data_IF_947907998631
#
_entry.id   IF_947907998631
#
_cell.length_a   1.000
_cell.length_b   1.000
_cell.length_c   1.000
_cell.angle_alpha   90.00
_cell.angle_beta   90.00
_cell.angle_gamma   90.00
#
_symmetry.space_group_name_H-M   'P 1'
#
loop_
_entity.id
_entity.type
_entity.pdbx_description
1 polymer ?
#
# COMPACT_ATOMS: atom_id res chain seq x y z
N UNK A 1 9.28 -73.47 53.38
CA UNK A 1 9.76 -72.63 54.88
C UNK A 1 10.64 -70.99 54.20
N UNK A 2 9.69 -70.01 54.68
CA UNK A 2 10.55 -68.65 54.17
C UNK A 2 12.14 -68.91 54.56
N UNK A 3 12.41 -67.88 54.40
CA UNK A 3 12.62 -66.13 54.62
C UNK A 3 13.58 -65.51 53.25
N UNK A 4 13.29 -64.20 53.05
CA UNK A 4 13.24 -63.46 52.63
C UNK A 4 14.90 -62.78 52.71
N UNK A 5 15.29 -61.68 51.83
CA UNK A 5 14.73 -60.71 50.88
C UNK A 5 15.86 -59.99 50.03
N UNK A 6 14.86 -58.49 49.76
CA UNK A 6 15.47 -58.57 48.44
C UNK A 6 16.28 -56.86 48.71
N UNK A 7 17.14 -57.16 47.82
CA UNK A 7 18.79 -55.45 48.78
C UNK A 7 18.56 -54.38 47.79
N UNK A 8 17.98 -52.88 48.49
CA UNK A 8 18.35 -51.73 47.76
C UNK A 8 19.03 -51.30 46.87
N UNK A 9 18.90 -50.66 45.77
CA UNK A 9 19.87 -50.06 44.81
C UNK A 9 19.02 -48.86 44.39
N UNK A 10 19.36 -47.31 45.57
CA UNK A 10 19.23 -46.47 44.92
C UNK A 10 20.54 -45.94 44.06
N UNK A 11 20.34 -45.64 43.16
CA UNK A 11 21.14 -44.79 42.28
C UNK A 11 20.81 -43.40 41.82
N UNK A 12 21.11 -42.39 42.94
CA UNK A 12 20.98 -40.88 42.44
C UNK A 12 22.26 -40.46 41.34
N UNK A 13 22.02 -40.36 40.14
CA UNK A 13 22.39 -39.64 39.59
C UNK A 13 22.73 -38.25 39.37
N UNK A 14 23.92 -37.74 39.69
CA UNK A 14 24.19 -36.59 39.45
C UNK A 14 24.78 -35.98 37.86
N UNK A 15 24.15 -35.63 37.45
CA UNK A 15 24.31 -34.81 36.07
C UNK A 15 25.01 -33.67 36.32
N UNK A 16 26.53 -33.61 36.05
CA UNK A 16 27.18 -32.14 36.24
C UNK A 16 26.93 -31.75 34.58
N UNK A 17 26.14 -30.68 34.51
CA UNK A 17 26.09 -30.38 33.31
C UNK A 17 27.26 -28.78 32.90
N UNK A 18 28.82 -29.30 32.39
CA UNK A 18 29.43 -28.12 31.79
C UNK A 18 28.60 -27.45 31.13
N UNK A 19 28.74 -26.29 31.80
CA UNK A 19 28.49 -24.65 30.86
C UNK A 19 29.28 -24.50 30.10
N UNK A 20 29.36 -24.93 28.86
CA UNK A 20 29.98 -23.93 28.01
C UNK A 20 29.57 -22.25 27.73
N UNK A 21 30.06 -21.44 27.72
CA UNK A 21 29.63 -20.30 28.02
C UNK A 21 29.46 -19.93 26.09
N UNK A 22 28.57 -20.57 25.31
CA UNK A 22 28.48 -19.99 24.15
C UNK A 22 27.95 -18.42 24.07
N UNK A 23 28.62 -18.00 23.23
CA UNK A 23 28.38 -16.42 22.77
C UNK A 23 27.02 -16.41 22.24
N UNK A 24 26.11 -16.01 23.05
CA UNK A 24 24.55 -15.80 22.96
C UNK A 24 24.45 -14.80 21.61
N UNK A 25 24.76 -14.77 20.31
CA UNK A 25 24.32 -13.96 19.63
C UNK A 25 23.13 -13.45 19.80
N UNK A 26 22.84 -12.07 20.58
CA UNK A 26 21.36 -11.49 20.42
C UNK A 26 21.12 -11.34 19.58
N UNK A 27 20.14 -12.06 18.71
CA UNK A 27 19.06 -11.56 17.94
C UNK A 27 18.26 -10.39 17.46
N UNK A 28 18.04 -9.61 16.83
CA UNK A 28 16.99 -8.52 18.12
C UNK A 28 16.30 -9.01 19.02
N UNK A 29 15.53 -8.04 19.82
CA UNK A 29 14.46 -8.63 20.92
C UNK A 29 12.98 -8.42 20.42
N UNK A 30 12.57 -9.49 20.60
CA UNK A 30 11.22 -9.51 20.24
C UNK A 30 10.38 -8.17 19.90
N UNK A 31 10.39 -7.45 20.58
CA UNK A 31 10.00 -5.70 20.72
C UNK A 31 10.19 -4.93 19.54
N UNK A 32 11.79 -5.37 18.95
CA UNK A 32 12.48 -4.45 17.70
C UNK A 32 11.93 -4.77 16.31
N UNK A 33 11.68 -6.65 16.52
CA UNK A 33 10.91 -6.79 15.25
C UNK A 33 9.33 -7.95 15.70
N UNK A 34 8.53 -7.56 15.79
CA UNK A 34 7.52 -8.19 16.54
C UNK A 34 6.99 -9.03 15.78
N UNK A 35 7.22 -8.92 14.35
CA UNK A 35 6.92 -10.21 13.24
C UNK A 35 8.13 -11.01 12.94
N UNK A 36 9.41 -10.83 13.24
CA UNK A 36 10.38 -11.35 12.61
C UNK A 36 10.74 -11.06 11.20
N UNK A 37 10.22 -9.94 10.65
CA UNK A 37 9.89 -9.36 9.07
C UNK A 37 11.82 -9.28 8.12
N UNK A 38 12.51 -9.23 9.34
CA UNK A 38 13.97 -8.35 9.08
C UNK A 38 14.51 -7.18 8.76
N UNK A 39 13.19 -6.51 8.41
CA UNK A 39 13.24 -4.96 8.23
C UNK A 39 12.79 -4.00 9.06
N UNK A 40 13.41 -2.47 8.75
CA UNK A 40 13.35 -2.03 10.31
C UNK A 40 11.62 -1.50 10.70
N UNK A 41 11.04 -1.80 11.96
CA UNK A 41 9.96 -2.35 12.92
C UNK A 41 9.74 -0.22 13.12
N UNK A 42 9.16 0.36 12.49
CA UNK A 42 9.06 2.09 12.50
C UNK A 42 8.11 2.61 12.54
N UNK A 43 6.99 3.16 14.26
CA UNK A 43 5.86 3.39 14.09
C UNK A 43 5.84 4.70 13.53
N UNK A 44 5.16 5.70 13.08
CA UNK A 44 4.81 7.16 12.47
C UNK A 44 4.04 7.89 13.31
N UNK A 45 4.29 7.82 14.35
CA UNK A 45 3.51 8.07 15.58
C UNK A 45 2.21 9.69 15.29
N UNK A 46 3.68 10.50 14.55
CA UNK A 46 3.63 12.13 14.35
C UNK A 46 2.23 12.22 13.14
N UNK A 47 1.65 12.90 13.24
CA UNK A 47 0.99 13.43 11.53
C UNK A 47 2.06 14.39 11.34
N UNK A 48 3.05 14.07 10.64
CA UNK A 48 3.44 15.23 9.91
C UNK A 48 3.20 15.63 8.91
N UNK A 49 1.70 14.82 8.12
CA UNK A 49 1.60 15.24 6.77
C UNK A 49 2.14 14.93 5.63
N UNK A 50 3.05 14.50 6.07
CA UNK A 50 4.05 13.49 4.76
C UNK A 50 3.15 12.35 4.37
N UNK A 51 3.95 11.83 3.15
CA UNK A 51 3.36 10.71 2.98
C UNK A 51 4.01 9.21 2.32
N UNK A 52 3.02 8.33 2.52
CA UNK A 52 3.92 6.86 2.67
C UNK A 52 3.25 6.14 1.55
N UNK A 53 4.14 5.26 1.07
CA UNK A 53 3.42 4.00 -0.36
C UNK A 53 3.29 3.00 0.44
N UNK A 54 1.90 2.32 0.92
CA UNK A 54 1.10 1.44 1.80
C UNK A 54 1.96 -0.27 0.56
N UNK A 55 2.73 -0.54 0.97
CA UNK A 55 3.20 -1.69 -0.08
C UNK A 55 2.26 -3.06 0.24
N UNK A 56 1.75 -3.34 1.60
CA UNK A 56 1.12 -4.64 2.32
C UNK A 56 0.31 -4.27 3.46
N UNK A 57 -0.73 -4.96 3.67
CA UNK A 57 -0.94 -4.90 5.18
C UNK A 57 -1.76 -5.71 5.87
N UNK A 58 -1.78 -6.06 7.16
CA UNK A 58 -2.77 -7.08 7.50
C UNK A 58 -2.46 -7.30 9.14
N UNK A 59 -2.99 -8.82 9.61
CA UNK A 59 -2.80 -8.79 11.06
C UNK A 59 -1.69 -9.97 11.11
N UNK A 60 -0.71 -10.58 10.63
CA UNK A 60 -0.04 -11.27 10.77
C UNK A 60 1.58 -11.22 9.62
N UNK A 61 2.57 -11.68 9.92
CA UNK A 61 3.76 -11.91 9.24
C UNK A 61 3.40 -12.08 8.03
N UNK A 62 2.90 -13.02 7.23
CA UNK A 62 2.25 -13.29 6.22
C UNK A 62 2.38 -12.50 4.58
N UNK A 63 1.34 -11.98 5.25
CA UNK A 63 0.87 -10.55 4.35
C UNK A 63 1.68 -9.79 4.03
N UNK A 64 2.66 -9.64 5.03
CA UNK A 64 3.60 -8.19 5.13
C UNK A 64 5.06 -8.76 4.71
N UNK A 65 5.06 -10.13 4.83
CA UNK A 65 6.45 -10.70 4.05
C UNK A 65 6.12 -11.04 2.60
N UNK A 66 5.48 -11.14 2.02
CA UNK A 66 5.14 -11.13 0.75
C UNK A 66 5.58 -9.72 0.01
N UNK A 67 5.01 -8.65 0.63
CA UNK A 67 5.10 -7.39 0.37
C UNK A 67 6.39 -6.87 -0.04
N UNK A 68 7.16 -7.32 1.48
CA UNK A 68 8.58 -6.86 1.43
C UNK A 68 9.32 -7.68 0.78
N UNK A 69 9.17 -9.30 0.57
CA UNK A 69 9.80 -10.11 -0.53
C UNK A 69 9.57 -9.11 -2.24
N UNK A 70 8.32 -9.01 -2.39
CA UNK A 70 8.02 -8.29 -4.08
C UNK A 70 8.40 -6.66 -4.53
N UNK A 71 9.10 -5.87 -2.86
CA UNK A 71 10.20 -5.08 -2.84
C UNK A 71 11.17 -4.82 -2.28
N UNK A 72 12.00 -6.25 -2.41
CA UNK A 72 13.28 -6.67 -2.00
C UNK A 72 14.54 -5.82 -2.77
N UNK A 73 15.30 -5.07 -1.55
CA UNK A 73 16.10 -3.84 -2.08
C UNK A 73 15.73 -2.49 -2.25
N UNK A 74 14.34 -2.01 -1.90
CA UNK A 74 13.65 -0.83 -2.04
C UNK A 74 14.15 -0.98 0.42
N UNK A 75 13.99 0.28 0.67
CA UNK A 75 14.11 0.62 1.81
C UNK A 75 12.44 0.75 3.02
N UNK A 76 12.07 -0.32 2.87
CA UNK A 76 11.12 -1.34 3.10
C UNK A 76 11.10 -1.07 4.81
N UNK A 77 10.07 -0.46 5.29
CA UNK A 77 9.65 -0.54 6.98
C UNK A 77 8.42 -0.97 6.92
N UNK A 78 8.20 -1.47 8.56
CA UNK A 78 6.85 -1.36 8.57
C UNK A 78 6.56 -1.15 10.48
N UNK A 79 4.79 -0.64 10.33
CA UNK A 79 4.74 -0.15 11.64
C UNK A 79 3.01 -0.99 11.90
N UNK A 80 3.16 -0.76 13.46
CA UNK A 80 1.50 -0.44 13.80
C UNK A 80 0.70 0.30 13.67
N UNK A 81 -0.44 0.06 13.12
CA UNK A 81 -1.36 1.13 13.00
C UNK A 81 -1.48 2.24 14.70
N UNK A 82 -1.51 0.87 15.21
CA UNK A 82 -2.29 1.31 16.69
C UNK A 82 -1.10 2.89 17.37
N UNK A 83 0.01 2.20 17.06
CA UNK A 83 0.84 3.45 17.69
C UNK A 83 1.28 4.22 16.49
N UNK A 84 0.80 4.63 15.53
CA UNK A 84 0.96 5.55 14.82
C UNK A 84 -0.12 6.56 14.05
N UNK A 85 0.28 7.98 13.54
CA UNK A 85 -0.85 8.69 13.02
C UNK A 85 -1.91 7.92 12.71
N UNK A 86 -3.15 8.63 13.33
CA UNK A 86 -4.28 7.93 12.50
C UNK A 86 -5.00 8.52 11.47
N UNK A 87 -4.20 7.93 10.20
CA UNK A 87 -4.09 7.94 9.05
C UNK A 87 -4.52 6.66 8.38
N UNK A 88 -5.31 6.87 6.55
CA UNK A 88 -6.18 5.39 6.42
C UNK A 88 -4.88 4.72 5.94
N UNK A 89 -4.34 3.60 6.60
CA UNK A 89 -3.26 2.66 5.98
C UNK A 89 -4.38 1.49 4.92
N UNK A 90 -5.33 1.05 5.41
CA UNK A 90 -5.64 -0.61 4.76
C UNK A 90 -6.49 0.03 4.02
N UNK A 91 -8.01 -0.51 3.69
CA UNK A 91 -9.18 0.09 2.82
C UNK A 91 -9.73 1.02 3.88
N UNK A 92 -10.25 2.11 2.85
CA UNK A 92 -10.90 3.33 3.33
C UNK A 92 -12.18 3.00 4.14
N UNK A 93 -12.86 1.82 3.85
CA UNK A 93 -14.21 1.63 4.12
C UNK A 93 -14.51 0.50 5.62
N UNK A 94 -12.86 -0.02 5.42
CA UNK A 94 -12.54 -1.38 6.62
C UNK A 94 -11.65 -0.74 8.17
N UNK A 95 -11.87 -1.60 9.04
CA UNK A 95 -10.78 -1.07 10.09
C UNK A 95 -9.51 -0.65 9.54
N UNK A 96 -8.54 0.17 10.56
CA UNK A 96 -7.16 0.03 10.21
C UNK A 96 -6.89 -1.41 10.51
N UNK A 97 -5.50 -1.89 9.75
CA UNK A 97 -4.82 -3.71 9.98
C UNK A 97 -4.27 -3.45 10.66
N UNK A 98 -3.57 -4.02 11.42
CA UNK A 98 -3.04 -4.36 12.80
C UNK A 98 -1.28 -3.77 12.76
N UNK A 99 -1.00 -4.41 11.50
CA UNK A 99 0.07 -3.95 10.87
C UNK A 99 0.54 -3.23 9.20
N UNK A 100 1.60 -2.85 8.55
CA UNK A 100 1.49 -2.04 7.45
C UNK A 100 2.69 -2.14 6.93
N UNK A 101 3.33 -2.77 6.00
CA UNK A 101 4.99 -2.23 5.34
C UNK A 101 4.35 -1.29 4.25
N UNK A 102 5.69 -0.16 4.53
CA UNK A 102 5.63 0.75 3.43
C UNK A 102 6.88 1.18 3.23
N UNK A 103 7.19 2.29 1.76
CA UNK A 103 8.13 3.08 1.69
C UNK A 103 7.53 4.21 2.12
N UNK A 104 9.11 5.06 2.20
CA UNK A 104 8.92 6.52 2.80
C UNK A 104 9.51 6.32 4.33
N UNK A 105 9.00 7.59 4.81
CA UNK A 105 8.23 8.72 4.78
C UNK A 105 8.54 9.45 3.57
N UNK A 106 8.25 10.01 2.44
CA UNK A 106 8.39 11.05 1.20
C UNK A 106 7.79 12.32 1.78
N UNK A 107 8.41 13.97 1.60
CA UNK A 107 8.06 14.76 1.81
C UNK A 107 6.74 15.80 1.32
N UNK A 108 6.51 14.80 0.22
CA UNK A 108 5.28 15.48 -0.56
C UNK A 108 4.60 14.44 -0.89
N UNK A 109 2.93 14.08 -1.41
CA UNK A 109 2.46 13.01 -1.85
C UNK A 109 2.70 12.96 -2.90
N UNK A 110 3.21 14.04 -4.02
CA UNK A 110 3.65 14.12 -5.53
C UNK A 110 4.62 12.80 -5.35
N UNK A 111 5.92 12.91 -4.45
CA UNK A 111 6.94 11.74 -4.73
C UNK A 111 6.79 10.20 -4.42
N UNK A 112 5.69 9.85 -3.13
CA UNK A 112 4.68 8.60 -3.49
C UNK A 112 3.87 8.67 -4.39
N UNK A 113 3.34 9.44 -5.17
CA UNK A 113 2.67 9.42 -6.48
C UNK A 113 3.45 8.78 -7.80
N UNK A 114 4.18 8.92 -8.24
CA UNK A 114 5.21 8.94 -8.85
C UNK A 114 5.79 7.55 -9.02
N UNK A 115 5.80 7.03 -7.27
CA UNK A 115 6.06 5.28 -7.31
C UNK A 115 5.29 5.05 -7.68
N UNK A 116 4.11 5.02 -6.83
CA UNK A 116 2.46 5.00 -7.07
C UNK A 116 2.26 4.00 -8.43
N UNK A 117 2.58 4.98 -9.07
CA UNK A 117 2.02 5.08 -10.71
C UNK A 117 2.63 4.28 -11.59
N UNK A 118 3.43 3.74 -11.44
CA UNK A 118 4.11 2.11 -12.18
C UNK A 118 3.70 0.82 -11.89
N UNK A 119 3.96 0.11 -12.87
CA UNK A 119 3.70 -1.60 -12.82
C UNK A 119 4.35 -2.28 -11.38
N UNK A 120 5.33 -1.45 -10.33
CA UNK A 120 5.93 -2.40 -9.71
C UNK A 120 4.79 -2.35 -8.77
N UNK A 121 3.79 -0.86 -8.51
CA UNK A 121 3.58 -0.29 -7.50
C UNK A 121 2.13 -0.43 -7.67
N UNK A 122 1.76 -0.65 -8.55
CA UNK A 122 0.15 -0.79 -9.44
C UNK A 122 -1.37 -1.22 -8.64
N UNK A 123 -1.21 -1.53 -7.06
CA UNK A 123 -1.97 -2.54 -6.60
C UNK A 123 -1.79 -1.45 -5.09
N UNK A 124 -0.69 -0.75 -4.93
CA UNK A 124 -0.27 -0.32 -3.74
C UNK A 124 -1.21 1.11 -3.47
N UNK A 125 -1.46 1.89 -2.13
CA UNK A 125 -1.83 3.18 -1.96
C UNK A 125 -1.04 3.91 -0.80
N UNK A 126 -1.19 5.26 -1.49
CA UNK A 126 -0.65 6.83 -1.60
C UNK A 126 -1.59 6.74 0.11
N UNK A 127 -1.01 6.47 1.11
CA UNK A 127 -1.28 6.89 2.30
C UNK A 127 -0.64 8.43 2.92
N UNK A 128 -1.35 9.09 3.31
CA UNK A 128 -1.18 11.16 3.87
C UNK A 128 -1.15 10.52 5.62
N UNK A 129 -0.06 10.98 6.38
CA UNK A 129 0.15 11.02 7.87
C UNK A 129 -0.87 12.22 7.86
N UNK A 130 -1.91 12.46 8.04
CA UNK A 130 -2.93 12.87 8.93
C UNK A 130 -4.38 12.85 9.52
N UNK A 131 -4.61 12.78 11.08
CA UNK A 131 -5.65 12.17 11.46
C UNK A 131 -6.83 12.35 10.59
N UNK A 132 -7.03 13.25 10.02
CA UNK A 132 -8.74 13.17 9.22
C UNK A 132 -8.80 13.05 8.23
N UNK A 133 -7.87 12.37 7.51
CA UNK A 133 -7.60 11.79 6.23
C UNK A 133 -9.02 10.71 6.37
N UNK A 134 -9.76 10.52 5.46
CA UNK A 134 -10.43 9.72 5.50
C UNK A 134 -10.61 8.36 3.91
N UNK A 135 -10.02 9.17 2.69
CA UNK A 135 -9.43 8.37 1.92
C UNK A 135 -7.83 8.41 1.60
N UNK A 136 -7.28 7.87 1.08
CA UNK A 136 -5.82 8.03 0.04
C UNK A 136 -5.73 8.78 -0.91
N UNK A 137 -4.63 9.21 -1.04
CA UNK A 137 -3.87 10.74 -2.08
C UNK A 137 -4.17 10.11 -3.39
N UNK A 138 -5.06 10.91 -4.11
CA UNK A 138 -5.66 10.42 -5.21
C UNK A 138 -4.11 11.37 -6.20
N UNK A 139 -3.24 10.42 -7.18
CA UNK A 139 -2.32 10.58 -7.28
C UNK A 139 -1.96 11.63 -8.77
N UNK A 140 -3.83 11.57 -9.09
CA UNK A 140 -4.03 12.03 -10.66
C UNK A 140 -3.94 13.42 -10.36
N UNK A 141 -4.05 13.86 -8.93
CA UNK A 141 -4.13 15.36 -8.22
C UNK A 141 -2.88 15.69 -7.50
N UNK A 142 -1.50 15.20 -7.62
CA UNK A 142 -0.95 15.25 -7.25
C UNK A 142 0.27 15.13 -8.25
N UNK A 143 -0.13 14.44 -9.34
CA UNK A 143 1.46 14.91 -10.38
C UNK A 143 0.83 15.68 -11.60
N UNK A 144 1.97 16.44 -12.35
CA UNK A 144 1.94 17.32 -13.14
C UNK A 144 1.11 16.32 -14.26
N UNK A 145 0.21 16.92 -15.09
CA UNK A 145 -0.62 16.63 -16.33
C UNK A 145 0.00 15.93 -17.83
N UNK A 146 1.56 16.93 -17.76
CA UNK A 146 2.02 16.23 -18.73
C UNK A 146 2.85 15.65 -18.70
N UNK A 147 2.70 14.89 -17.41
CA UNK A 147 3.26 13.37 -17.22
C UNK A 147 2.25 11.86 -17.81
N UNK A 148 0.74 12.32 -17.83
CA UNK A 148 0.18 11.51 -18.39
C UNK A 148 -0.13 11.07 -19.67
N UNK A 149 -0.14 10.05 -19.84
CA UNK A 149 0.10 9.17 -21.17
C UNK A 149 -1.36 9.65 -21.92
N UNK A 150 -1.15 9.80 -22.84
CA UNK A 150 -2.51 10.22 -24.13
C UNK A 150 -3.14 8.24 -24.10
N UNK A 151 -4.48 8.88 -23.95
CA UNK A 151 -5.54 7.21 -23.92
C UNK A 151 -7.02 7.24 -24.74
N UNK A 152 -6.80 6.27 -25.78
CA UNK A 152 -7.20 6.26 -26.97
C UNK A 152 -7.52 4.86 -27.07
N UNK A 153 -8.42 4.50 -27.49
CA UNK A 153 -8.55 3.10 -28.17
C UNK A 153 -8.42 2.46 -29.23
N UNK A 154 -7.26 1.72 -29.76
CA UNK A 154 -6.39 1.02 -30.27
C UNK A 154 -5.14 1.77 -30.39
N UNK A 155 -4.90 2.28 -29.15
CA UNK A 155 -3.31 2.75 -28.56
C UNK A 155 -2.90 1.53 -27.77
N UNK A 156 -1.63 1.43 -27.78
CA UNK A 156 -1.17 -0.03 -27.26
C UNK A 156 -1.90 -0.27 -25.35
N UNK A 157 -2.15 -1.26 -25.12
CA UNK A 157 -2.53 -1.23 -23.60
C UNK A 157 -1.20 -2.26 -22.84
N UNK A 158 -0.16 -1.40 -21.95
CA UNK A 158 0.70 -2.57 -21.53
C UNK A 158 -0.12 -1.78 -19.77
N UNK A 159 1.25 -2.06 -18.76
CA UNK A 159 1.04 -2.23 -17.49
C UNK A 159 0.81 -0.96 -17.00
N UNK A 160 1.49 -0.04 -17.63
CA UNK A 160 1.54 1.50 -16.92
C UNK A 160 0.17 2.19 -17.92
N UNK A 161 -0.01 1.85 -18.73
CA UNK A 161 -1.46 2.67 -19.50
C UNK A 161 -2.50 1.82 -18.69
N UNK A 162 -2.73 0.85 -18.05
CA UNK A 162 -3.48 0.23 -17.27
C UNK A 162 -3.74 0.61 -16.03
N UNK A 163 -2.75 1.30 -15.17
CA UNK A 163 -2.82 1.98 -14.08
C UNK A 163 -3.83 3.48 -14.34
N UNK A 164 -2.95 3.89 -15.19
CA UNK A 164 -3.59 5.49 -15.71
C UNK A 164 -5.14 5.32 -16.18
N UNK A 165 -5.63 4.31 -16.78
CA UNK A 165 -6.40 3.76 -17.43
C UNK A 165 -7.49 3.76 -16.05
N UNK A 166 -7.08 2.87 -15.35
CA UNK A 166 -8.02 2.60 -13.80
C UNK A 166 -8.31 3.99 -13.20
N UNK A 167 -7.16 4.51 -13.11
CA UNK A 167 -7.06 6.12 -12.31
C UNK A 167 -7.85 6.86 -12.97
N UNK A 168 -8.45 7.05 -14.32
CA UNK A 168 -9.20 7.99 -14.99
C UNK A 168 -10.81 7.05 -14.58
N UNK A 169 -10.96 6.36 -14.48
CA UNK A 169 -12.26 5.18 -14.67
C UNK A 169 -12.41 5.60 -12.97
N UNK A 170 -11.72 5.50 -11.98
CA UNK A 170 -12.35 5.71 -10.64
C UNK A 170 -12.43 7.20 -10.63
N UNK A 171 -11.40 8.32 -11.15
CA UNK A 171 -11.98 9.67 -11.17
C UNK A 171 -13.37 9.65 -11.76
N UNK A 172 -13.66 9.35 -12.85
CA UNK A 172 -14.76 9.35 -13.65
C UNK A 172 -16.04 9.31 -12.85
N UNK A 173 -15.97 7.59 -12.29
CA UNK A 173 -16.71 7.21 -10.70
C UNK A 173 -17.05 8.37 -10.04
N UNK A 174 -16.00 8.81 -9.25
CA UNK A 174 -15.76 9.57 -7.96
C UNK A 174 -16.48 10.93 -8.43
N UNK A 175 -16.57 11.43 -9.06
CA UNK A 175 -17.55 12.92 -9.95
C UNK A 175 -18.70 12.55 -10.52
N UNK A 176 -19.58 11.03 -10.87
CA UNK A 176 -20.79 10.91 -11.24
C UNK A 176 -20.84 10.81 -12.34
N UNK A 177 -20.05 10.45 -13.59
CA UNK A 177 -19.38 10.57 -14.87
C UNK A 177 -19.22 9.05 -15.19
N UNK A 178 -19.35 7.67 -14.18
CA UNK A 178 -19.12 6.96 -14.66
C UNK A 178 -20.48 5.78 -13.93
N UNK A 179 -21.81 5.68 -14.11
CA UNK A 179 -23.09 5.34 -13.83
C UNK A 179 -22.96 3.91 -13.73
N UNK A 180 -22.02 3.07 -13.79
CA UNK A 180 -21.84 2.27 -14.65
C UNK A 180 -20.68 0.95 -13.58
N UNK A 181 -20.04 2.14 -12.75
CA UNK A 181 -18.81 1.33 -12.17
C UNK A 181 -17.75 0.70 -12.75
N UNK A 182 -17.57 1.11 -14.10
CA UNK A 182 -16.60 0.57 -15.32
C UNK A 182 -15.38 0.41 -14.67
N UNK A 183 -14.73 -0.16 -13.72
CA UNK A 183 -13.52 0.45 -13.92
C UNK A 183 -12.37 -0.98 -13.80
N UNK A 184 -11.97 -1.62 -15.02
CA UNK A 184 -11.28 -2.67 -15.15
C UNK A 184 -9.90 -2.14 -15.49
N UNK A 185 -9.59 -0.94 -15.85
CA UNK A 185 -7.91 -0.89 -16.08
C UNK A 185 -7.88 -0.93 -18.21
N UNK A 186 -9.13 -1.10 -18.47
CA UNK A 186 -8.71 -1.13 -20.20
C UNK A 186 -9.47 0.05 -20.87
N UNK A 187 -8.84 0.38 -21.53
CA UNK A 187 -9.41 1.71 -22.48
C UNK A 187 -10.01 1.63 -23.53
N UNK A 188 -11.22 0.50 -23.29
CA UNK A 188 -12.23 0.08 -24.38
C UNK A 188 -13.48 1.23 -25.20
N UNK A 189 -14.10 0.73 -25.93
CA UNK A 189 -14.97 1.92 -26.41
C UNK A 189 -15.80 2.35 -25.38
N UNK A 190 -16.01 1.35 -24.43
CA UNK A 190 -17.24 2.40 -23.17
C UNK A 190 -16.38 3.26 -22.44
N UNK A 191 -15.42 2.75 -22.32
CA UNK A 191 -14.05 4.15 -21.29
C UNK A 191 -13.93 5.62 -21.82
N UNK A 192 -14.00 5.67 -23.71
CA UNK A 192 -13.92 6.49 -24.66
C UNK A 192 -15.51 6.96 -24.40
N UNK A 193 -16.35 6.33 -24.48
CA UNK A 193 -18.02 7.12 -24.64
C UNK A 193 -18.04 7.62 -23.32
N UNK A 194 -17.47 7.50 -21.86
CA UNK A 194 -17.63 8.13 -20.68
C UNK A 194 -17.09 9.40 -21.10
N UNK A 195 -15.58 9.20 -21.53
CA UNK A 195 -14.80 10.25 -22.08
C UNK A 195 -15.85 11.42 -22.57
N UNK A 196 -16.13 10.77 -23.85
CA UNK A 196 -16.78 11.94 -25.14
C UNK A 196 -18.04 12.22 -23.89
N UNK A 197 -18.59 11.88 -23.29
CA UNK A 197 -19.98 12.57 -22.57
C UNK A 197 -19.15 13.37 -21.61
N UNK A 198 -18.36 13.32 -20.78
CA UNK A 198 -17.77 14.12 -19.78
C UNK A 198 -17.16 15.71 -20.96
N UNK A 199 -16.34 15.50 -21.99
CA UNK A 199 -15.70 16.19 -22.75
C UNK A 199 -16.68 16.83 -23.39
N UNK A 200 -18.21 16.75 -23.61
CA UNK A 200 -19.29 16.78 -24.25
C UNK A 200 -19.85 18.67 -22.87
N UNK A 201 -20.15 17.69 -21.58
CA UNK A 201 -20.09 18.30 -20.52
C UNK A 201 -18.94 19.71 -20.50
N UNK A 202 -17.87 19.41 -20.82
CA UNK A 202 -17.15 20.99 -20.77
C UNK A 202 -16.88 21.46 -21.88
N UNK A 203 -17.80 21.41 -22.59
CA UNK A 203 -17.99 22.31 -23.96
C UNK A 203 -16.85 22.09 -25.06
N UNK A 204 -16.05 21.02 -24.98
CA UNK A 204 -14.64 20.44 -25.77
C UNK A 204 -15.39 19.26 -26.55
N UNK A 205 -14.53 19.46 -27.59
CA UNK A 205 -14.20 18.53 -28.74
C UNK A 205 -14.68 17.16 -28.35
N UNK A 206 -15.54 16.05 -28.66
CA UNK A 206 -16.04 14.97 -27.54
C UNK A 206 -15.23 13.86 -28.70
N UNK A 207 -14.03 13.75 -28.82
CA UNK A 207 -13.47 12.98 -29.27
C UNK A 207 -13.33 11.24 -28.73
N UNK A 208 -13.74 10.96 -27.04
CA UNK A 208 -13.30 10.33 -26.75
C UNK A 208 -11.59 9.70 -26.35
N UNK A 209 -10.84 10.59 -26.56
CA UNK A 209 -9.28 10.44 -26.30
C UNK A 209 -9.18 11.50 -24.84
N UNK A 210 -8.51 10.81 -24.04
CA UNK A 210 -7.37 11.21 -22.88
C UNK A 210 -6.12 11.81 -23.06
N UNK A 211 -6.13 13.01 -23.72
CA UNK A 211 -5.41 14.37 -23.55
C UNK A 211 -4.83 14.93 -22.84
N UNK A 212 -3.69 15.66 -22.73
CA UNK A 212 -3.36 16.45 -21.64
C UNK A 212 -4.57 17.66 -21.56
N UNK A 213 -5.06 17.83 -22.55
CA UNK A 213 -6.25 18.73 -21.96
C UNK A 213 -7.42 18.11 -20.88
N UNK A 214 -7.85 16.93 -21.83
CA UNK A 214 -8.51 15.79 -21.27
C UNK A 214 -8.18 16.13 -19.59
N UNK A 215 -7.34 15.67 -19.47
CA UNK A 215 -6.92 15.34 -18.08
C UNK A 215 -7.18 16.57 -17.12
N UNK A 216 -6.58 17.79 -17.97
CA UNK A 216 -6.66 18.85 -16.91
C UNK A 216 -8.09 19.04 -16.43
N UNK A 217 -8.85 19.48 -17.44
CA UNK A 217 -10.14 18.90 -17.20
C UNK A 217 -10.70 17.93 -15.84
N UNK A 218 -10.34 16.96 -16.22
CA UNK A 218 -10.82 15.89 -15.17
C UNK A 218 -10.18 16.54 -13.87
N UNK A 219 -8.94 16.80 -13.42
CA UNK A 219 -8.14 17.33 -12.34
C UNK A 219 -8.85 18.22 -11.67
N UNK A 220 -9.44 19.17 -12.44
CA UNK A 220 -9.71 20.55 -12.17
C UNK A 220 -11.21 20.04 -11.60
N UNK A 221 -11.98 19.14 -12.29
CA UNK A 221 -13.50 18.59 -11.51
C UNK A 221 -13.38 18.00 -10.54
N UNK A 222 -12.23 16.82 -10.58
CA UNK A 222 -12.10 15.96 -9.46
C UNK A 222 -11.28 16.30 -7.83
N UNK A 223 -10.34 17.24 -8.29
CA UNK A 223 -9.35 17.45 -7.15
C UNK A 223 -9.79 18.32 -6.31
N UNK A 224 -10.48 19.48 -6.65
CA UNK A 224 -11.60 19.77 -5.21
C UNK A 224 -11.76 19.76 -4.60
N UNK A 225 -12.83 18.15 -4.54
CA UNK A 225 -13.78 17.44 -3.84
C UNK A 225 -12.96 16.38 -2.92
N UNK A 226 -11.56 16.33 -3.14
CA UNK A 226 -11.12 15.41 -2.34
C UNK A 226 -10.48 15.97 -0.93
N UNK A 227 -10.36 14.97 0.02
CA UNK A 227 -10.13 15.92 1.58
C UNK A 227 -9.27 14.69 2.08
N UNK A 228 -7.73 14.72 1.52
CA UNK A 228 -6.70 13.09 2.18
C UNK A 228 -5.84 14.29 2.74
#
# INVERSE_FOLDING_TARGET
MLVLAAVLGLLAGVLVAFLVPGTRTTGPSADADPLGLGVPFRDLPDCTGASILVIGFGESRAPLAAAIQDNAGADVSYLRTADSCAAVYGRETQPAPTYVAYLGPYDSPSEACAQRMTPAHRGDNVTRLRASSRIHVQCICELPTETFPELAVGRPQDAATQIWTRALQTTLDDIGRNPTHHINGVYDQRTADLVRTFQSFRDVADTGVTDTDTWQLIRTRACGEYDY
#
